data_IF_630297340797
#
_entry.id   IF_630297340797
#
_cell.length_a   1.000
_cell.length_b   1.000
_cell.length_c   1.000
_cell.angle_alpha   90.00
_cell.angle_beta   90.00
_cell.angle_gamma   90.00
#
_symmetry.space_group_name_H-M   'P 1'
#
loop_
_entity.id
_entity.type
_entity.pdbx_description
1 polymer ?
#
# COMPACT_ATOMS: atom_id res chain seq x y z
N UNK A 1 11.32 -5.43 -12.21
CA UNK A 1 10.05 -6.68 -11.98
C UNK A 1 10.44 -7.85 -11.14
N UNK A 2 11.47 -8.69 -11.36
CA UNK A 2 11.92 -9.53 -10.17
C UNK A 2 12.03 -9.26 -8.59
N UNK A 3 12.33 -7.87 -8.54
CA UNK A 3 13.11 -7.56 -7.07
C UNK A 3 11.77 -7.22 -6.64
N UNK A 4 10.88 -6.49 -6.78
CA UNK A 4 9.67 -6.38 -6.01
C UNK A 4 8.94 -7.30 -5.53
N UNK A 5 8.41 -8.65 -6.29
CA UNK A 5 7.90 -9.52 -5.94
C UNK A 5 8.78 -10.86 -4.80
N UNK A 6 10.51 -10.49 -4.85
CA UNK A 6 10.58 -11.19 -3.65
C UNK A 6 10.50 -10.23 -2.15
N UNK A 7 10.76 -9.02 -2.39
CA UNK A 7 10.52 -7.76 -0.96
C UNK A 7 8.99 -8.27 -0.83
N UNK A 8 8.44 -8.16 -1.77
CA UNK A 8 6.65 -8.60 -0.87
C UNK A 8 6.57 -10.04 -0.62
N UNK A 9 7.38 -11.12 -0.81
CA UNK A 9 7.14 -11.96 -0.44
C UNK A 9 7.89 -12.15 0.85
N UNK A 10 8.42 -11.84 1.24
CA UNK A 10 9.32 -11.85 2.12
C UNK A 10 8.65 -10.76 3.55
N UNK A 11 7.90 -9.66 3.00
CA UNK A 11 6.88 -8.66 3.33
C UNK A 11 5.30 -10.07 3.99
N UNK A 12 5.37 -10.86 3.00
CA UNK A 12 4.37 -11.89 3.28
C UNK A 12 4.38 -12.89 4.15
N UNK A 13 5.74 -13.16 4.49
CA UNK A 13 6.49 -13.77 5.99
C UNK A 13 5.90 -13.01 7.12
N UNK A 14 6.18 -11.85 7.17
CA UNK A 14 5.66 -11.10 8.86
C UNK A 14 4.23 -10.82 8.84
N UNK A 15 3.71 -10.96 7.78
CA UNK A 15 2.07 -9.89 7.69
C UNK A 15 0.85 -11.01 7.13
N UNK A 16 0.75 -11.42 8.26
CA UNK A 16 -0.93 -12.43 8.45
C UNK A 16 -1.98 -11.63 8.29
N UNK A 17 -2.08 -10.49 8.28
CA UNK A 17 -3.62 -9.50 8.19
C UNK A 17 -4.35 -10.01 6.57
N UNK A 18 -3.77 -10.66 5.99
CA UNK A 18 -4.76 -11.85 4.70
C UNK A 18 -5.41 -12.95 4.96
N UNK A 19 -4.86 -13.66 6.33
CA UNK A 19 -4.93 -15.08 6.80
C UNK A 19 -6.14 -15.00 7.41
N UNK A 20 -6.56 -14.07 8.03
CA UNK A 20 -8.28 -14.01 8.37
C UNK A 20 -8.93 -13.00 7.42
N UNK A 21 -8.79 -13.31 6.50
CA UNK A 21 -10.14 -12.43 5.85
C UNK A 21 -10.73 -13.53 5.08
N UNK A 22 -11.63 -14.40 5.49
CA UNK A 22 -12.58 -15.18 4.47
C UNK A 22 -13.10 -14.20 3.75
N UNK A 23 -13.09 -12.96 3.13
CA UNK A 23 -13.35 -12.14 2.14
C UNK A 23 -12.75 -11.50 0.90
N UNK A 24 -13.43 -11.00 0.40
CA UNK A 24 -12.56 -10.66 -0.92
C UNK A 24 -11.39 -9.67 -0.68
N UNK A 25 -10.29 -9.94 -1.26
CA UNK A 25 -9.03 -8.95 -1.82
C UNK A 25 -8.87 -8.43 -3.04
N UNK A 26 -9.03 -6.78 -2.42
CA UNK A 26 -9.24 -6.04 -4.13
C UNK A 26 -7.92 -5.70 -4.25
N UNK A 27 -6.89 -5.77 -5.34
CA UNK A 27 -5.82 -5.35 -6.07
C UNK A 27 -6.06 -4.11 -6.71
N UNK A 28 -5.55 -2.78 -6.06
CA UNK A 28 -5.81 -1.73 -7.08
C UNK A 28 -4.00 -0.94 -7.25
N UNK A 29 -4.36 -1.25 -8.60
CA UNK A 29 -3.43 -0.81 -8.90
C UNK A 29 -2.25 -2.15 -9.47
N UNK A 30 -2.81 -3.30 -9.18
CA UNK A 30 -1.70 -4.34 -9.33
C UNK A 30 -1.12 -4.64 -10.46
N UNK A 31 -1.24 -4.09 -11.70
CA UNK A 31 -0.92 -4.80 -13.04
C UNK A 31 -0.75 -5.87 -13.33
N UNK A 32 0.11 -6.81 -13.50
CA UNK A 32 0.17 -7.92 -13.94
C UNK A 32 0.03 -8.83 -13.09
N UNK A 33 -1.20 -8.43 -11.63
CA UNK A 33 -1.31 -9.08 -10.78
C UNK A 33 -0.95 -10.30 -10.04
N UNK A 34 0.82 -9.94 -9.66
CA UNK A 34 1.48 -10.70 -9.34
C UNK A 34 1.39 -11.09 -7.73
N UNK A 35 1.02 -9.59 -7.20
CA UNK A 35 1.25 -9.61 -5.57
C UNK A 35 -0.34 -10.43 -5.17
N UNK A 36 -0.98 -10.35 -5.84
CA UNK A 36 -2.60 -11.57 -5.93
C UNK A 36 -2.42 -12.84 -5.85
N UNK A 37 -1.50 -13.06 -7.13
CA UNK A 37 -0.91 -14.46 -7.13
C UNK A 37 0.10 -15.34 -6.02
N UNK A 38 0.58 -13.76 -5.40
CA UNK A 38 1.44 -14.61 -3.83
C UNK A 38 0.85 -14.49 -2.63
N UNK A 39 -0.26 -13.95 -2.14
CA UNK A 39 -1.45 -13.98 -1.56
C UNK A 39 -2.11 -15.31 -1.98
N UNK A 40 -2.59 -15.31 -2.80
CA UNK A 40 -3.45 -16.40 -2.86
C UNK A 40 -2.67 -17.68 -2.37
N UNK A 41 -1.54 -18.25 -2.58
CA UNK A 41 -0.90 -18.85 -2.21
C UNK A 41 -1.05 -19.44 -0.69
N UNK A 42 -0.86 -18.48 -0.02
CA UNK A 42 -0.45 -18.13 1.39
C UNK A 42 -2.21 -18.28 2.33
N UNK A 43 -3.59 -17.98 1.65
CA UNK A 43 -4.91 -17.41 2.23
C UNK A 43 -5.54 -18.64 1.70
N UNK A 44 -6.71 -18.82 2.21
CA UNK A 44 -7.95 -19.59 1.51
C UNK A 44 -8.53 -18.14 1.00
N UNK A 45 -8.52 -17.05 0.89
CA UNK A 45 -9.14 -15.66 0.93
C UNK A 45 -9.54 -15.79 -0.83
N UNK A 46 -10.68 -15.55 -1.56
CA UNK A 46 -11.05 -14.74 -2.71
C UNK A 46 -10.76 -13.35 -2.76
N UNK A 47 -9.36 -13.75 -4.11
CA UNK A 47 -9.08 -12.73 -4.15
C UNK A 47 -9.58 -12.67 -5.86
N UNK A 48 -9.81 -11.05 -6.03
CA UNK A 48 -10.47 -10.41 -7.42
C UNK A 48 -9.08 -9.36 -7.58
N UNK A 49 -8.85 -10.00 -8.65
CA UNK A 49 -8.27 -8.83 -9.49
C UNK A 49 -9.20 -8.40 -10.59
N UNK A 50 -9.33 -6.50 -9.99
CA UNK A 50 -10.63 -5.88 -11.29
C UNK A 50 -9.77 -4.49 -11.16
N UNK A 51 -9.43 -4.99 -12.86
CA UNK A 51 -9.10 -3.73 -13.54
C UNK A 51 -10.19 -2.68 -13.38
N UNK A 52 -9.74 -1.20 -13.31
CA UNK A 52 -10.00 -0.33 -13.25
C UNK A 52 -9.98 1.15 -13.23
N UNK A 53 -10.33 2.37 -13.07
CA UNK A 53 -9.83 3.51 -12.51
C UNK A 53 -9.90 3.78 -10.95
N UNK A 54 -9.16 3.43 -10.47
CA UNK A 54 -9.38 3.87 -8.95
C UNK A 54 -10.02 5.19 -8.50
N UNK A 55 -9.65 6.55 -9.60
CA UNK A 55 -10.22 7.95 -9.21
C UNK A 55 -11.29 7.70 -9.60
N UNK A 56 -11.96 7.05 -10.30
CA UNK A 56 -13.60 6.90 -10.73
C UNK A 56 -13.77 5.92 -9.32
N UNK A 57 -13.59 4.54 -8.98
CA UNK A 57 -14.50 3.90 -8.29
C UNK A 57 -12.97 2.65 -8.21
N UNK A 58 -13.43 2.15 -6.72
CA UNK A 58 -12.31 1.02 -6.51
C UNK A 58 -13.58 -0.33 -5.99
N UNK A 59 -13.64 -0.98 -6.68
CA UNK A 59 -14.47 -2.20 -6.15
C UNK A 59 -15.01 -2.44 -4.85
N UNK A 60 -15.77 -2.88 -4.43
CA UNK A 60 -16.24 -3.63 -2.78
C UNK A 60 -15.25 -4.66 -2.72
N UNK A 61 -14.71 -4.61 -1.37
CA UNK A 61 -14.35 -5.57 -0.70
C UNK A 61 -13.87 -5.25 0.79
N UNK A 62 -13.32 -6.98 1.20
CA UNK A 62 -13.09 -6.60 2.97
C UNK A 62 -11.57 -6.33 2.95
N UNK A 63 -10.55 -6.17 1.87
CA UNK A 63 -9.45 -5.85 2.23
C UNK A 63 -9.38 -5.40 0.86
N UNK A 64 -8.73 -3.97 0.91
CA UNK A 64 -7.96 -3.37 -0.32
C UNK A 64 -6.51 -3.03 -0.46
N UNK A 65 -5.40 -3.97 -0.88
CA UNK A 65 -4.09 -3.84 -1.40
C UNK A 65 -4.12 -2.70 -2.54
N UNK A 66 -3.15 -2.02 -1.88
CA UNK A 66 -2.15 -1.06 -2.48
C UNK A 66 -0.71 -1.37 -2.57
N UNK A 67 -0.22 -1.10 -3.41
CA UNK A 67 1.32 -2.06 -3.35
C UNK A 67 2.07 -0.92 -4.60
N UNK A 68 2.96 -0.18 -3.66
CA UNK A 68 3.92 0.75 -4.56
C UNK A 68 3.08 2.14 -5.71
N UNK A 69 1.51 2.24 -4.95
CA UNK A 69 0.52 3.38 -5.59
C UNK A 69 0.44 4.25 -4.97
N UNK A 70 0.32 4.84 -3.42
CA UNK A 70 0.34 6.34 -3.50
C UNK A 70 1.49 6.97 -3.51
N UNK A 71 2.49 6.34 -3.80
CA UNK A 71 3.81 7.11 -3.85
C UNK A 71 3.83 7.44 -5.50
N UNK A 72 3.18 7.19 -6.96
CA UNK A 72 2.87 7.63 -7.92
C UNK A 72 2.41 9.12 -8.19
N UNK A 73 1.78 9.56 -6.97
CA UNK A 73 0.40 10.41 -7.32
C UNK A 73 1.13 11.80 -6.39
N UNK A 74 0.69 12.36 -6.29
CA UNK A 74 0.80 13.78 -5.05
C UNK A 74 -0.75 13.68 -4.09
N UNK A 75 -0.60 14.32 -3.05
CA UNK A 75 -1.18 14.32 -1.26
C UNK A 75 -2.63 14.46 -2.04
N UNK A 76 -3.45 15.12 -2.94
CA UNK A 76 -4.90 15.29 -3.53
C UNK A 76 -5.48 14.34 -4.54
N UNK A 77 -4.34 13.72 -4.93
CA UNK A 77 -4.92 12.50 -5.60
C UNK A 77 -4.32 11.21 -5.00
N UNK A 78 -3.96 11.26 -3.95
CA UNK A 78 -3.97 10.28 -2.75
C UNK A 78 -5.42 10.03 -2.20
N UNK A 79 -5.28 11.73 -1.73
CA UNK A 79 -6.57 11.81 -0.76
C UNK A 79 -7.73 11.22 -1.67
N UNK A 80 -8.11 11.14 -2.96
CA UNK A 80 -9.06 10.61 -3.60
C UNK A 80 -9.15 9.32 -3.97
N UNK A 81 -8.13 8.81 -4.43
CA UNK A 81 -8.07 7.71 -4.60
C UNK A 81 -8.17 6.49 -3.01
N UNK A 82 -7.96 7.25 -2.03
CA UNK A 82 -8.11 6.80 -0.30
C UNK A 82 -9.80 6.81 0.00
N UNK A 83 -10.17 7.83 -0.71
CA UNK A 83 -11.97 8.12 0.01
C UNK A 83 -12.28 7.25 -1.15
N UNK A 84 -12.09 6.75 -2.29
CA UNK A 84 -12.63 5.68 -2.77
C UNK A 84 -12.58 4.33 -2.33
N UNK A 85 -11.40 4.00 -2.10
CA UNK A 85 -10.97 3.15 -1.27
C UNK A 85 -11.65 3.10 0.04
N UNK A 86 -12.16 3.62 0.92
CA UNK A 86 -12.80 3.95 2.40
C UNK A 86 -14.13 3.33 1.49
N UNK A 87 -14.86 4.37 0.23
CA UNK A 87 -16.50 4.01 0.04
C UNK A 87 -16.51 2.51 -0.13
N UNK A 88 -15.92 1.60 -0.42
CA UNK A 88 -15.68 0.07 -1.20
C UNK A 88 -15.12 -0.48 0.02
N UNK A 89 -15.06 -0.28 1.39
CA UNK A 89 -14.80 -1.56 2.08
C UNK A 89 -15.93 -1.31 3.19
N UNK A 90 -16.15 -2.55 3.46
CA UNK A 90 -17.22 -2.88 4.52
C UNK A 90 -16.69 -1.78 6.14
N UNK A 91 -17.42 -1.64 6.74
CA UNK A 91 -17.16 -0.85 8.61
C UNK A 91 -15.88 -1.35 8.77
N UNK A 92 -15.81 -2.86 8.72
CA UNK A 92 -14.72 -3.52 9.51
C UNK A 92 -13.45 -4.02 8.09
N UNK A 93 -13.67 -3.32 6.95
CA UNK A 93 -12.75 -3.38 6.26
C UNK A 93 -11.26 -2.60 6.22
N UNK A 94 -10.46 -2.82 5.50
CA UNK A 94 -9.34 -2.10 5.87
C UNK A 94 -8.91 -1.93 4.35
N UNK A 95 -7.93 -0.83 4.26
CA UNK A 95 -6.61 -0.75 3.09
C UNK A 95 -5.36 -1.62 3.93
N UNK A 96 -4.68 -2.62 3.12
CA UNK A 96 -3.40 -2.63 3.26
C UNK A 96 -1.94 -1.95 2.38
N UNK A 97 -1.84 -0.74 2.52
CA UNK A 97 -0.68 0.12 1.92
C UNK A 97 0.66 -0.44 1.92
N UNK A 98 1.06 -1.05 0.84
CA UNK A 98 2.83 -1.22 0.80
C UNK A 98 3.60 -0.31 0.18
N UNK A 99 4.57 0.80 1.04
CA UNK A 99 5.03 1.65 0.26
C UNK A 99 6.50 1.36 1.04
N UNK A 100 7.21 2.25 0.40
CA UNK A 100 8.52 2.61 1.06
C UNK A 100 8.28 3.96 2.07
N UNK A 101 8.46 4.37 2.99
CA UNK A 101 8.61 5.30 4.29
C UNK A 101 9.84 6.29 4.02
N UNK A 102 9.73 7.64 4.14
CA UNK A 102 11.02 8.27 4.17
C UNK A 102 11.43 8.48 5.86
N UNK A 103 12.64 7.98 6.43
CA UNK A 103 13.27 8.56 7.78
C UNK A 103 12.46 9.68 7.79
N UNK A 104 12.03 10.12 9.56
CA UNK A 104 12.02 11.81 9.44
C UNK A 104 12.97 12.33 10.11
N UNK A 105 14.71 12.25 9.67
CA UNK A 105 15.70 12.45 10.18
C UNK A 105 16.49 11.77 8.94
N UNK A 106 17.13 12.67 8.46
CA UNK A 106 18.26 12.23 7.07
C UNK A 106 19.67 11.97 7.90
N UNK A 107 19.63 10.83 9.23
CA UNK A 107 20.74 10.87 9.97
C UNK A 107 21.26 9.76 9.12
N UNK A 108 22.54 9.41 9.19
CA UNK A 108 23.65 8.19 8.56
C UNK A 108 23.03 6.85 9.30
N UNK A 109 21.68 6.51 9.00
CA UNK A 109 20.96 5.19 8.86
C UNK A 109 20.92 4.34 8.02
N UNK A 110 21.47 2.81 7.77
CA UNK A 110 21.55 1.96 6.57
C UNK A 110 20.05 2.17 6.30
N UNK A 111 18.78 2.25 6.77
CA UNK A 111 18.26 2.46 6.00
C UNK A 111 17.79 3.67 5.21
N UNK A 112 18.16 5.23 5.80
CA UNK A 112 18.00 6.46 4.82
C UNK A 112 18.65 6.38 3.75
N UNK A 113 20.17 5.62 3.44
CA UNK A 113 21.17 5.01 2.50
C UNK A 113 20.30 4.29 1.46
N UNK A 114 19.11 3.26 1.81
CA UNK A 114 18.78 2.63 0.79
C UNK A 114 17.57 3.23 0.34
N UNK A 115 16.78 4.51 1.01
CA UNK A 115 15.71 5.15 0.68
C UNK A 115 16.15 6.24 -0.36
N UNK A 116 16.95 6.64 0.02
CA UNK A 116 17.29 8.17 -1.24
C UNK A 116 17.36 7.93 -2.58
N UNK A 117 17.97 6.81 -2.76
CA UNK A 117 18.21 6.14 -4.56
C UNK A 117 16.51 5.88 -4.99
N UNK A 118 15.68 5.28 -4.38
CA UNK A 118 14.50 5.10 -4.27
C UNK A 118 13.72 6.36 -4.60
N UNK A 119 13.73 7.11 -3.90
CA UNK A 119 13.62 8.71 -3.89
C UNK A 119 13.71 9.16 -4.94
N UNK A 120 15.32 9.12 -5.38
CA UNK A 120 15.84 9.87 -6.49
C UNK A 120 15.37 8.98 -7.91
N UNK A 121 15.19 8.05 -7.76
CA UNK A 121 14.29 7.38 -9.02
C UNK A 121 13.05 7.69 -8.96
N UNK A 122 12.01 7.99 -8.25
CA UNK A 122 10.73 8.10 -8.26
C UNK A 122 10.60 9.74 -8.64
N UNK A 123 11.58 10.70 -8.95
CA UNK A 123 11.55 11.97 -8.85
C UNK A 123 11.73 11.84 -10.81
N UNK A 124 12.34 11.07 -11.01
CA UNK A 124 12.85 10.96 -12.58
C UNK A 124 11.44 10.49 -13.15
N UNK A 125 11.02 9.30 -12.86
CA UNK A 125 9.68 8.56 -13.29
C UNK A 125 8.08 9.15 -13.09
N UNK A 126 7.92 9.49 -12.19
CA UNK A 126 6.89 9.72 -11.67
C UNK A 126 6.57 11.70 -11.27
N UNK A 127 6.47 12.70 -12.34
CA UNK A 127 6.52 13.84 -12.01
C UNK A 127 5.93 14.71 -11.20
N UNK A 128 4.43 14.10 -10.45
CA UNK A 128 3.71 14.12 -9.53
C UNK A 128 3.87 13.16 -8.19
N UNK A 129 4.83 12.07 -8.59
CA UNK A 129 4.67 10.94 -7.32
C UNK A 129 5.85 11.58 -6.06
N UNK A 130 5.49 11.07 -5.11
CA UNK A 130 6.13 11.73 -3.69
C UNK A 130 6.55 10.31 -2.94
N UNK A 131 7.78 10.28 -2.06
CA UNK A 131 7.89 9.61 -1.16
C UNK A 131 7.69 10.04 0.27
N UNK A 132 7.43 9.56 0.90
CA UNK A 132 6.25 10.05 2.31
C UNK A 132 7.06 9.27 3.57
N UNK A 133 7.34 10.39 4.80
CA UNK A 133 7.47 9.96 5.87
C UNK A 133 6.07 9.25 6.65
N UNK A 134 6.33 8.63 8.31
CA UNK A 134 5.11 7.88 8.28
C UNK A 134 4.11 8.88 9.08
N UNK A 135 4.39 9.91 9.41
CA UNK A 135 3.43 11.18 9.64
C UNK A 135 2.88 11.71 8.74
N UNK A 136 3.51 11.40 7.27
CA UNK A 136 1.92 12.01 5.94
C UNK A 136 1.37 11.27 6.04
N UNK A 137 1.81 9.70 5.79
CA UNK A 137 0.83 8.52 5.63
C UNK A 137 -0.33 8.72 6.78
N UNK A 138 0.62 9.12 8.09
CA UNK A 138 -0.67 9.00 8.98
C UNK A 138 -1.86 10.10 8.60
N UNK A 139 -1.44 11.58 8.38
CA UNK A 139 -2.01 12.37 7.98
C UNK A 139 -3.37 12.31 6.72
N UNK A 140 -2.33 11.16 5.55
CA UNK A 140 -3.34 11.09 4.47
C UNK A 140 -4.46 10.10 5.39
N UNK A 141 -4.36 9.26 5.64
CA UNK A 141 -5.18 8.37 6.33
C UNK A 141 -6.28 9.15 7.18
N UNK A 142 -5.45 9.81 8.04
CA UNK A 142 -7.19 10.59 9.28
C UNK A 142 -7.70 11.53 7.80
N UNK A 143 -7.17 12.00 6.87
CA UNK A 143 -8.16 13.69 5.90
C UNK A 143 -8.50 12.28 5.17
N UNK A 144 -8.25 11.21 4.55
CA UNK A 144 -9.42 10.55 4.10
C UNK A 144 -10.43 9.99 4.66
N UNK A 145 -10.40 9.97 5.52
CA UNK A 145 -11.66 9.63 6.61
C UNK A 145 -11.34 8.27 7.32
N UNK A 146 -10.36 7.67 7.27
CA UNK A 146 -10.11 6.55 7.93
C UNK A 146 -9.90 7.19 9.57
N UNK A 147 -9.86 6.30 10.70
CA UNK A 147 -9.85 6.59 11.98
C UNK A 147 -8.42 5.80 12.55
N UNK A 148 -8.22 4.58 11.65
CA UNK A 148 -7.01 4.03 12.46
C UNK A 148 -5.75 3.93 11.35
N UNK A 149 -4.62 4.26 11.88
CA UNK A 149 -3.11 3.96 11.20
C UNK A 149 -2.49 2.98 11.65
N UNK A 150 -1.92 2.13 10.89
CA UNK A 150 -1.12 1.08 11.91
C UNK A 150 0.25 0.59 11.04
N UNK A 151 1.05 0.76 10.81
CA UNK A 151 2.57 0.19 10.36
C UNK A 151 2.93 -1.00 11.42
N UNK A 152 3.00 -2.14 10.31
CA UNK A 152 2.86 -3.48 10.74
C UNK A 152 3.93 -4.07 10.93
N UNK A 153 4.44 -4.16 9.74
CA UNK A 153 6.25 -4.69 9.41
C UNK A 153 6.55 -3.91 8.22
N UNK A 154 8.75 -4.14 8.15
CA UNK A 154 9.00 -4.19 6.92
C UNK A 154 10.17 -4.60 6.83
N UNK A 155 10.31 -4.67 5.24
CA UNK A 155 11.41 -5.79 4.50
C UNK A 155 12.14 -4.96 3.35
N UNK A 156 13.49 -3.99 3.95
CA UNK A 156 14.00 -3.46 2.31
C UNK A 156 13.47 -2.00 2.73
N UNK A 157 13.59 -1.64 3.25
CA UNK A 157 12.90 -0.17 3.67
C UNK A 157 11.37 -0.17 3.13
N UNK A 158 10.55 -1.03 2.33
CA UNK A 158 9.25 -1.35 2.08
C UNK A 158 8.32 -1.87 3.56
N UNK A 159 7.58 -0.77 3.71
CA UNK A 159 6.28 -0.80 4.52
C UNK A 159 4.68 -1.77 4.38
N UNK A 160 4.48 -2.24 5.21
CA UNK A 160 2.73 -2.94 5.19
C UNK A 160 2.17 -1.73 6.34
N UNK A 161 1.49 -1.04 5.90
CA UNK A 161 0.58 -0.43 6.57
C UNK A 161 -0.27 -0.68 6.63
N UNK A 162 -2.05 -1.03 7.72
CA UNK A 162 -2.82 -1.06 7.77
C UNK A 162 -4.01 0.54 7.91
N UNK A 163 -4.71 1.02 7.13
CA UNK A 163 -6.08 1.81 7.35
C UNK A 163 -7.30 1.22 7.66
N UNK A 164 -7.61 1.37 8.82
CA UNK A 164 -8.97 0.89 9.28
C UNK A 164 -10.38 2.36 9.29
N UNK A 165 -11.77 2.00 8.84
CA UNK A 165 -12.56 2.63 9.05
C UNK A 165 -12.49 3.17 10.93
#
# INVERSE_FOLDING_TARGET
MKGHAIVFKKLLEKYEGFAGASGVVVDVGGGTGVALKLIRGRSPSRVEHIEGDMFESVPAGDTILMKMILHDWCDEDCLKILKNCRKALPETGKVVSVEPILPESPEASTEAHCVFPVDMLMLLESPSGKERTKKEFESLTIESGFTGFRPVCSFATVWVMEFTK
#
